data_IF_229329702415
#
_entry.id   IF_229329702415
#
_cell.length_a   1.000
_cell.length_b   1.000
_cell.length_c   1.000
_cell.angle_alpha   90.00
_cell.angle_beta   90.00
_cell.angle_gamma   90.00
#
_symmetry.space_group_name_H-M   'P 1'
#
loop_
_entity.id
_entity.type
_entity.pdbx_description
1 polymer ?
#
# COMPACT_ATOMS: atom_id res chain seq x y z
N UNK A 1 52.62 -30.10 16.00
CA UNK A 1 51.94 -28.30 15.93
C UNK A 1 52.27 -28.19 14.13
N UNK A 2 52.03 -28.95 12.79
CA UNK A 2 51.98 -28.52 11.36
C UNK A 2 50.63 -28.36 10.98
N UNK A 3 49.46 -28.87 12.01
CA UNK A 3 48.00 -27.95 11.34
C UNK A 3 47.46 -26.72 11.86
N UNK A 4 48.08 -26.22 12.67
CA UNK A 4 47.63 -24.73 13.11
C UNK A 4 47.84 -23.90 11.90
N UNK A 5 48.98 -24.23 11.52
CA UNK A 5 49.99 -23.18 10.38
C UNK A 5 49.06 -22.63 9.01
N UNK A 6 47.90 -24.05 8.38
CA UNK A 6 47.86 -23.98 7.08
C UNK A 6 46.57 -22.94 7.34
N UNK A 7 46.02 -22.69 8.36
CA UNK A 7 44.63 -21.89 8.58
C UNK A 7 45.26 -20.21 8.63
N UNK A 8 46.21 -19.65 8.53
CA UNK A 8 46.73 -18.41 8.35
C UNK A 8 46.98 -18.32 6.98
N UNK A 9 47.41 -19.16 6.33
CA UNK A 9 48.15 -18.69 4.80
C UNK A 9 47.30 -18.45 3.84
N UNK A 10 45.38 -18.69 4.75
CA UNK A 10 44.19 -17.98 3.63
C UNK A 10 43.39 -16.84 3.74
N UNK A 11 44.50 -15.87 4.37
CA UNK A 11 44.01 -14.77 4.67
C UNK A 11 44.54 -13.59 3.36
N UNK A 12 44.61 -14.34 1.84
CA UNK A 12 45.16 -13.17 1.53
C UNK A 12 44.38 -13.05 0.09
N UNK A 13 43.38 -12.82 0.27
CA UNK A 13 42.05 -12.31 -0.76
C UNK A 13 41.10 -11.02 0.01
N UNK A 14 41.40 -10.03 -1.21
CA UNK A 14 41.28 -8.30 -1.17
C UNK A 14 39.75 -8.64 -0.51
N UNK A 15 39.42 -8.22 0.45
CA UNK A 15 38.21 -7.92 1.25
C UNK A 15 37.25 -6.24 0.39
N UNK A 16 37.32 -6.09 -0.93
CA UNK A 16 37.58 -4.80 -1.06
C UNK A 16 36.36 -5.15 -2.75
N UNK A 17 35.23 -5.80 -2.43
CA UNK A 17 34.20 -6.34 -3.25
C UNK A 17 32.78 -6.36 -2.86
N UNK A 18 32.69 -5.84 -1.99
CA UNK A 18 31.36 -5.66 -1.03
C UNK A 18 31.01 -4.53 -1.08
N UNK A 19 30.93 -3.50 -1.91
CA UNK A 19 30.63 -2.04 -1.81
C UNK A 19 30.15 -2.30 -3.52
N UNK A 20 28.77 -1.62 -3.49
CA UNK A 20 28.43 -1.00 -4.92
C UNK A 20 26.88 -2.02 -5.39
N UNK A 21 26.40 -2.67 -4.82
CA UNK A 21 25.47 -3.17 -5.46
C UNK A 21 24.21 -3.16 -4.15
N UNK A 22 24.12 -1.55 -3.56
CA UNK A 22 23.17 -1.52 -3.00
C UNK A 22 22.12 0.26 -3.84
N UNK A 23 22.74 0.18 -5.00
CA UNK A 23 22.20 1.39 -6.18
C UNK A 23 21.06 1.34 -6.53
N UNK A 24 20.00 1.53 -6.09
CA UNK A 24 18.84 1.29 -7.43
C UNK A 24 17.43 1.17 -7.08
N UNK A 25 17.18 1.25 -6.24
CA UNK A 25 15.41 0.75 -5.59
C UNK A 25 14.94 2.10 -4.39
N UNK A 26 15.47 3.37 -5.01
CA UNK A 26 14.78 4.68 -4.31
C UNK A 26 13.43 4.71 -5.20
N UNK A 27 12.46 3.83 -5.01
CA UNK A 27 11.21 4.83 -5.19
C UNK A 27 10.38 5.65 -4.05
N UNK A 28 11.05 6.91 -4.24
CA UNK A 28 10.27 7.75 -3.50
C UNK A 28 8.56 7.27 -2.74
N UNK A 29 8.64 6.68 -2.14
CA UNK A 29 7.42 6.13 -1.50
C UNK A 29 6.52 7.68 -1.31
N UNK A 30 5.78 8.25 -1.50
CA UNK A 30 4.52 9.12 -1.43
C UNK A 30 3.70 7.90 -0.80
N UNK A 31 4.40 8.54 0.95
CA UNK A 31 3.55 7.44 2.19
C UNK A 31 2.15 7.97 1.97
N UNK A 32 0.82 7.06 0.89
CA UNK A 32 -0.49 7.62 1.40
C UNK A 32 -1.07 6.78 2.78
N UNK A 33 -0.50 6.80 3.89
CA UNK A 33 -0.79 6.12 4.77
C UNK A 33 -2.23 6.71 5.25
N UNK A 34 -2.67 5.37 6.58
CA UNK A 34 -3.74 5.29 6.69
C UNK A 34 -4.10 6.48 7.88
N UNK A 35 -2.82 7.01 8.36
CA UNK A 35 -2.63 8.48 9.03
C UNK A 35 -3.20 9.47 8.21
N UNK A 36 -3.68 9.62 6.97
CA UNK A 36 -4.23 10.48 5.87
C UNK A 36 -5.83 10.20 6.35
N UNK A 37 -6.56 9.33 6.87
CA UNK A 37 -7.79 8.99 6.96
C UNK A 37 -8.19 9.07 7.95
N UNK A 38 -7.37 8.79 9.19
CA UNK A 38 -7.35 9.34 10.95
C UNK A 38 -7.29 10.45 10.95
N UNK A 39 -6.25 11.81 10.57
CA UNK A 39 -6.11 13.21 10.13
C UNK A 39 -7.01 13.62 9.27
N UNK A 40 -7.94 12.96 8.83
CA UNK A 40 -9.28 13.50 8.54
C UNK A 40 -10.44 13.03 9.13
N UNK A 41 -10.43 12.29 9.32
CA UNK A 41 -11.81 11.92 10.74
C UNK A 41 -11.41 12.53 11.75
N UNK A 42 -10.25 13.02 12.39
CA UNK A 42 -9.83 13.46 13.17
C UNK A 42 -9.97 15.14 13.34
N UNK A 43 -9.77 15.90 12.28
CA UNK A 43 -9.55 16.90 11.73
C UNK A 43 -11.55 17.55 11.76
N UNK A 44 -12.45 16.71 10.91
CA UNK A 44 -13.64 16.97 10.98
C UNK A 44 -14.44 16.73 12.23
N UNK A 45 -13.82 15.58 13.01
CA UNK A 45 -14.72 14.88 14.28
C UNK A 45 -15.31 14.48 13.70
N UNK A 46 -15.72 13.08 13.11
CA UNK A 46 -16.74 12.59 12.47
C UNK A 46 -17.21 11.20 14.11
N UNK A 47 -18.05 11.34 13.81
CA UNK A 47 -18.64 9.86 14.71
C UNK A 47 -18.41 8.81 13.46
N UNK A 48 -18.71 7.55 14.54
CA UNK A 48 -18.73 6.29 13.77
C UNK A 48 -20.18 5.82 13.34
N UNK A 49 -21.09 6.79 13.86
CA UNK A 49 -22.30 6.82 13.12
C UNK A 49 -23.00 7.28 11.77
N UNK A 50 -21.97 8.30 11.89
CA UNK A 50 -21.94 9.07 10.29
C UNK A 50 -21.57 8.39 9.19
N UNK A 51 -22.38 9.00 7.78
CA UNK A 51 -22.45 8.55 6.85
C UNK A 51 -20.97 8.92 6.28
N UNK A 52 -20.31 10.05 6.13
CA UNK A 52 -19.08 10.50 6.19
C UNK A 52 -17.96 9.41 6.77
N UNK A 53 -18.02 9.20 7.86
CA UNK A 53 -17.70 8.16 8.52
C UNK A 53 -17.65 6.49 7.67
N UNK A 54 -18.39 6.42 7.23
CA UNK A 54 -18.94 4.47 7.24
C UNK A 54 -18.11 4.87 5.47
N UNK A 55 -18.42 6.03 5.01
CA UNK A 55 -17.69 5.99 3.34
C UNK A 55 -16.67 6.02 2.94
N UNK A 56 -15.80 5.69 4.46
CA UNK A 56 -14.23 5.45 4.49
C UNK A 56 -13.36 6.33 3.43
N UNK A 57 -12.58 5.26 2.15
CA UNK A 57 -12.20 5.90 1.08
C UNK A 57 -13.43 6.61 -0.18
N UNK A 58 -14.54 6.36 -0.15
CA UNK A 58 -15.52 6.60 -0.37
C UNK A 58 -15.90 8.28 -0.08
N UNK A 59 -15.71 8.71 1.01
CA UNK A 59 -15.75 9.98 1.29
C UNK A 59 -14.79 10.59 -0.26
N UNK A 60 -13.87 10.09 -0.24
CA UNK A 60 -13.07 11.17 -1.68
C UNK A 60 -12.93 10.45 -2.97
N UNK A 61 -13.41 9.46 -3.16
CA UNK A 61 -13.04 8.06 -4.00
C UNK A 61 -14.30 7.91 -4.58
N UNK A 62 -14.70 7.83 -6.06
CA UNK A 62 -15.31 7.13 -6.66
C UNK A 62 -14.93 5.73 -6.96
N UNK A 63 -13.69 5.13 -6.82
CA UNK A 63 -13.29 4.03 -6.73
C UNK A 63 -11.61 4.17 -6.58
N UNK A 64 -11.29 3.75 -5.43
CA UNK A 64 -10.02 3.77 -5.16
C UNK A 64 -8.91 3.22 -6.26
N UNK A 65 -7.67 3.67 -7.00
CA UNK A 65 -7.20 5.63 -6.62
C UNK A 65 -7.89 6.44 -7.38
N UNK A 66 -9.41 6.29 -8.26
CA UNK A 66 -10.45 7.40 -8.50
C UNK A 66 -10.59 7.76 -7.52
N UNK A 67 -10.52 9.42 -7.44
CA UNK A 67 -10.87 10.20 -6.75
C UNK A 67 -12.61 11.18 -7.77
N UNK A 68 -13.29 10.92 -6.58
CA UNK A 68 -14.68 11.67 -6.95
C UNK A 68 -14.48 12.60 -7.37
N UNK A 69 -15.05 14.41 -6.90
CA UNK A 69 -15.67 15.13 -7.61
C UNK A 69 -14.62 16.03 -6.56
N UNK A 70 -15.01 16.11 -5.23
CA UNK A 70 -14.42 16.27 -3.74
C UNK A 70 -12.72 16.06 -3.82
N UNK A 71 -12.89 14.66 -4.04
CA UNK A 71 -11.15 14.35 -3.67
C UNK A 71 -10.47 14.63 -4.79
N UNK A 72 -10.74 14.94 -6.05
CA UNK A 72 -9.98 16.15 -7.15
C UNK A 72 -9.72 17.29 -6.58
N UNK A 73 -10.82 17.93 -5.36
CA UNK A 73 -10.37 19.30 -5.10
C UNK A 73 -9.33 19.23 -4.05
N UNK A 74 -9.56 18.39 -2.85
CA UNK A 74 -8.65 17.97 -2.51
C UNK A 74 -7.34 17.71 -2.62
N UNK A 75 -7.21 17.21 -4.09
CA UNK A 75 -5.72 16.66 -4.52
C UNK A 75 -5.31 17.60 -5.09
N UNK A 76 -6.22 18.78 -6.01
CA UNK A 76 -5.43 20.11 -6.27
C UNK A 76 -5.43 20.88 -5.06
N UNK A 77 -6.03 20.93 -4.23
CA UNK A 77 -5.49 21.89 -2.69
C UNK A 77 -3.95 21.24 -2.38
N UNK A 78 -3.68 19.71 -1.99
CA UNK A 78 -2.66 19.39 -1.48
C UNK A 78 -1.51 20.15 -2.27
N UNK A 79 -1.76 19.98 -3.64
CA UNK A 79 -1.05 20.17 -4.57
C UNK A 79 -0.58 21.70 -4.84
N UNK A 80 -1.39 22.51 -4.50
CA UNK A 80 -1.37 24.03 -4.57
C UNK A 80 -0.76 24.67 -3.41
N UNK A 81 -1.07 23.79 -1.98
CA UNK A 81 -0.20 24.50 -0.77
C UNK A 81 1.14 23.78 -0.44
N UNK A 82 1.52 22.59 -1.65
CA UNK A 82 2.40 21.90 -1.14
C UNK A 82 2.45 20.95 0.26
N UNK A 83 1.27 20.69 0.30
CA UNK A 83 1.01 19.55 1.72
C UNK A 83 0.98 18.37 1.00
N UNK A 84 1.47 17.48 2.04
CA UNK A 84 1.30 16.15 1.87
C UNK A 84 0.12 15.14 2.23
N UNK A 85 -0.81 16.19 3.62
CA UNK A 85 -1.83 16.14 4.46
C UNK A 85 -2.91 16.51 4.45
N UNK A 86 -3.96 15.98 4.35
CA UNK A 86 -5.31 16.50 4.55
C UNK A 86 -4.87 16.92 6.10
N UNK A 87 -5.62 18.47 6.12
CA UNK A 87 -5.40 18.91 7.26
C UNK A 87 -6.44 19.61 7.31
N UNK A 88 -7.18 20.23 8.65
CA UNK A 88 -8.31 20.66 8.90
C UNK A 88 -9.01 22.25 8.13
N UNK A 89 -7.35 23.08 7.98
CA UNK A 89 -7.21 24.39 7.33
C UNK A 89 -7.59 24.19 5.35
N UNK A 90 -7.49 22.33 5.07
CA UNK A 90 -7.48 22.33 3.42
C UNK A 90 -8.54 22.06 3.55
N UNK A 91 -9.22 21.42 4.17
CA UNK A 91 -10.92 21.00 4.33
C UNK A 91 -11.96 22.46 4.13
N UNK A 92 -11.30 23.06 4.98
CA UNK A 92 -11.79 25.06 4.90
C UNK A 92 -11.75 25.42 3.75
N UNK A 93 -10.75 25.13 3.32
CA UNK A 93 -10.70 26.18 2.37
C UNK A 93 -11.22 25.76 1.22
N UNK A 94 -11.84 24.05 1.30
CA UNK A 94 -12.81 24.55 0.25
C UNK A 94 -14.42 24.12 0.95
N UNK A 95 -14.77 24.80 1.49
CA UNK A 95 -16.26 24.48 2.45
C UNK A 95 -16.83 25.72 1.33
N UNK A 96 -16.97 26.38 0.68
CA UNK A 96 -17.43 27.33 -0.09
C UNK A 96 -17.77 27.07 -1.34
N UNK A 97 -16.78 25.78 -2.07
CA UNK A 97 -16.64 25.05 -2.89
C UNK A 97 -17.99 24.41 -2.91
N UNK A 98 -18.80 24.33 -4.16
CA UNK A 98 -19.85 22.95 -4.50
C UNK A 98 -18.92 22.28 -5.36
N UNK A 99 -18.62 20.67 -5.35
CA UNK A 99 -17.67 19.86 -5.83
C UNK A 99 -18.26 18.98 -6.66
N UNK A 100 -19.60 18.72 -6.41
CA UNK A 100 -20.07 18.18 -7.37
C UNK A 100 -21.28 18.24 -8.11
N UNK A 101 -21.57 20.06 -7.90
CA UNK A 101 -22.32 20.73 -8.81
C UNK A 101 -23.92 20.15 -8.23
N UNK A 102 -24.40 20.10 -7.19
CA UNK A 102 -25.49 19.65 -6.98
C UNK A 102 -26.21 21.12 -6.12
N UNK A 103 -25.61 22.10 -6.31
CA UNK A 103 -25.89 23.56 -5.73
C UNK A 103 -25.80 23.45 -4.17
N UNK A 104 -25.22 22.43 -3.81
CA UNK A 104 -24.84 22.56 -1.93
C UNK A 104 -23.16 23.02 -1.72
N UNK A 105 -22.59 23.72 -0.95
CA UNK A 105 -21.35 23.96 -0.92
C UNK A 105 -20.79 22.79 0.20
N UNK A 106 -19.50 22.32 0.02
CA UNK A 106 -19.10 20.89 0.40
C UNK A 106 -19.37 21.31 2.06
N UNK A 107 -18.81 22.33 2.61
CA UNK A 107 -18.50 22.59 4.35
C UNK A 107 -20.45 22.19 4.62
N UNK A 108 -21.25 22.73 4.22
CA UNK A 108 -23.01 22.70 3.97
C UNK A 108 -23.20 21.25 4.39
N UNK A 109 -23.02 20.06 3.57
CA UNK A 109 -23.07 18.86 3.15
C UNK A 109 -22.12 18.61 4.50
N UNK A 110 -20.66 17.91 4.26
CA UNK A 110 -20.07 17.73 6.01
C UNK A 110 -20.57 18.25 6.63
N UNK A 111 -20.91 19.02 7.04
CA UNK A 111 -21.35 19.62 8.41
C UNK A 111 -23.64 18.63 8.91
N UNK A 112 -24.08 18.67 8.00
CA UNK A 112 -25.21 17.56 7.57
C UNK A 112 -24.76 16.47 7.29
N UNK A 113 -23.63 15.60 7.43
CA UNK A 113 -23.60 14.46 7.16
C UNK A 113 -23.66 13.45 5.77
N UNK A 114 -23.73 14.60 4.93
CA UNK A 114 -23.32 14.24 3.54
C UNK A 114 -22.31 14.04 2.68
N UNK A 115 -22.07 13.90 1.40
CA UNK A 115 -20.98 13.43 0.88
C UNK A 115 -20.67 14.38 -0.11
N UNK A 116 -19.59 15.04 -0.09
CA UNK A 116 -19.75 16.66 -0.99
C UNK A 116 -19.13 16.28 -2.58
N UNK A 117 -18.89 14.64 -2.64
CA UNK A 117 -18.49 14.19 -3.65
C UNK A 117 -19.68 13.64 -4.32
N UNK A 118 -21.26 13.21 -3.79
CA UNK A 118 -22.06 12.72 -4.50
C UNK A 118 -23.35 13.62 -4.63
N UNK A 119 -23.20 14.23 -6.16
CA UNK A 119 -24.42 14.70 -6.43
C UNK A 119 -26.03 14.07 -6.16
N UNK A 120 -26.38 12.94 -5.16
CA UNK A 120 -26.97 12.12 -4.68
C UNK A 120 -27.71 12.23 -3.30
N UNK A 121 -26.33 12.59 -2.76
CA UNK A 121 -25.65 12.73 -1.34
C UNK A 121 -25.95 14.09 -0.43
N UNK A 122 -27.10 14.97 -1.03
CA UNK A 122 -27.56 16.20 -0.56
C UNK A 122 -28.64 16.48 0.15
N UNK A 123 -28.89 17.62 1.33
CA UNK A 123 -29.49 18.12 1.91
C UNK A 123 -31.17 18.29 1.24
N UNK A 124 -32.29 17.88 1.61
CA UNK A 124 -33.72 18.47 1.03
C UNK A 124 -33.43 19.80 0.91
N UNK A 125 -34.40 20.38 -0.33
CA UNK A 125 -34.32 21.67 0.43
C UNK A 125 -33.53 22.59 -0.79
N UNK A 126 -33.40 24.18 -0.95
CA UNK A 126 -32.91 24.97 -1.72
C UNK A 126 -31.54 25.27 -0.98
N UNK A 127 -30.67 25.28 -1.93
CA UNK A 127 -28.93 25.40 -1.29
C UNK A 127 -28.89 26.78 -0.58
N UNK A 128 -28.20 26.95 0.69
CA UNK A 128 -27.88 28.05 1.00
C UNK A 128 -26.67 28.76 0.64
N UNK A 129 -26.64 30.44 0.79
CA UNK A 129 -25.63 31.04 0.22
C UNK A 129 -24.35 30.62 1.00
N UNK A 130 -23.30 30.38 0.61
CA UNK A 130 -22.08 30.19 1.10
C UNK A 130 -21.93 30.87 2.51
N UNK A 131 -21.69 29.87 3.49
CA UNK A 131 -21.44 30.83 4.90
C UNK A 131 -19.87 30.20 5.43
N UNK A 132 -19.07 31.23 5.78
CA UNK A 132 -17.89 31.24 6.19
C UNK A 132 -18.01 30.55 7.95
N UNK A 133 -17.55 29.09 8.19
CA UNK A 133 -18.21 28.45 8.94
C UNK A 133 -17.40 28.53 10.52
N UNK A 134 -17.76 29.57 11.26
CA UNK A 134 -17.60 29.56 12.98
C UNK A 134 -17.87 28.89 13.93
N UNK A 135 -19.03 27.97 13.42
CA UNK A 135 -19.68 26.85 14.33
C UNK A 135 -19.27 25.55 13.83
N UNK A 136 -18.33 24.75 14.51
CA UNK A 136 -18.45 23.21 14.49
C UNK A 136 -19.76 23.05 15.59
N UNK A 137 -19.80 21.64 14.93
CA UNK A 137 -20.77 21.13 15.61
C UNK A 137 -20.15 20.62 16.96
N UNK A 138 -20.74 21.65 17.98
CA UNK A 138 -20.91 20.61 19.18
C UNK A 138 -22.16 21.65 20.34
N UNK A 139 -22.99 20.57 20.71
CA UNK A 139 -23.47 21.24 22.02
C UNK A 139 -24.73 19.78 22.01
N UNK A 140 -24.44 18.63 22.59
CA UNK A 140 -25.15 18.56 23.83
C UNK A 140 -24.73 16.88 24.45
N UNK A 141 -23.70 16.62 25.50
CA UNK A 141 -24.14 15.59 26.74
C UNK A 141 -25.07 14.74 26.51
N UNK A 142 -25.95 13.52 26.62
CA UNK A 142 -24.56 12.43 27.20
C UNK A 142 -24.62 10.98 26.81
N UNK A 143 -23.16 10.67 27.77
CA UNK A 143 -22.86 9.66 27.44
C UNK A 143 -23.86 8.60 28.10
N UNK A 144 -24.24 7.47 27.20
CA UNK A 144 -23.49 5.83 27.73
C UNK A 144 -23.19 5.26 26.93
N UNK A 145 -22.09 5.18 26.42
CA UNK A 145 -21.48 3.89 25.49
C UNK A 145 -20.08 4.36 24.89
N UNK A 146 -19.28 3.83 26.02
CA UNK A 146 -18.00 2.53 26.32
C UNK A 146 -18.60 1.47 25.43
N UNK A 147 -18.55 1.87 24.32
CA UNK A 147 -18.84 0.04 23.69
C UNK A 147 -17.37 -0.13 23.12
N UNK A 148 -17.01 -1.44 23.87
CA UNK A 148 -15.79 -1.64 23.60
C UNK A 148 -15.15 -1.24 22.29
N UNK A 149 -14.09 -0.99 21.85
CA UNK A 149 -12.98 -1.30 20.92
C UNK A 149 -13.13 -3.03 20.91
N UNK A 150 -13.67 -3.49 19.97
CA UNK A 150 -13.31 -4.85 19.51
C UNK A 150 -12.10 -4.94 20.41
N UNK A 151 -11.91 -6.22 20.82
CA UNK A 151 -10.43 -6.54 21.18
C UNK A 151 -9.62 -7.01 20.16
N UNK A 152 -10.07 -6.85 18.95
CA UNK A 152 -9.03 -7.20 17.95
C UNK A 152 -8.78 -6.27 17.54
N UNK A 153 -9.76 -4.58 16.93
CA UNK A 153 -9.00 -3.36 17.04
C UNK A 153 -7.89 -2.96 17.51
N UNK A 154 -8.27 -3.25 19.16
CA UNK A 154 -6.49 -3.01 19.83
C UNK A 154 -5.34 -3.45 19.61
N UNK A 155 -5.83 -4.98 19.20
CA UNK A 155 -4.31 -5.65 18.88
C UNK A 155 -3.87 -5.98 16.90
N UNK A 156 -4.93 -5.07 16.28
CA UNK A 156 -5.39 -4.97 14.80
C UNK A 156 -5.35 -3.82 14.57
N UNK A 157 -4.36 -2.79 14.50
CA UNK A 157 -4.69 -1.56 14.32
C UNK A 157 -5.26 -1.36 12.86
N UNK A 158 -6.36 -0.41 12.48
CA UNK A 158 -6.91 -0.34 11.55
C UNK A 158 -5.85 -0.13 10.41
N UNK A 159 -4.97 0.54 10.47
CA UNK A 159 -3.84 0.43 9.58
C UNK A 159 -3.20 -0.28 8.22
N UNK A 160 -3.20 -0.11 7.34
CA UNK A 160 -2.33 -1.44 6.32
C UNK A 160 -0.99 -1.69 6.53
N UNK A 161 -1.31 -2.62 7.36
CA UNK A 161 0.41 -3.40 7.10
C UNK A 161 0.49 -4.29 6.28
N UNK A 162 0.28 -4.40 5.22
CA UNK A 162 -0.06 -5.26 3.83
C UNK A 162 1.38 -3.99 3.16
N UNK A 163 1.37 -3.29 2.65
CA UNK A 163 2.16 -2.27 2.01
C UNK A 163 3.96 -2.59 3.10
N UNK A 164 3.87 -2.82 4.47
CA UNK A 164 5.00 -2.84 5.00
C UNK A 164 5.52 -4.45 4.49
N UNK A 165 4.33 -5.42 5.04
CA UNK A 165 4.83 -6.70 4.63
C UNK A 165 5.59 -7.31 3.36
N UNK A 166 4.82 -6.80 2.31
CA UNK A 166 5.41 -7.01 0.89
C UNK A 166 6.16 -6.93 0.58
N UNK A 167 7.52 -5.59 1.21
CA UNK A 167 8.57 -5.45 1.07
C UNK A 167 9.34 -6.83 1.27
N UNK A 168 9.16 -7.71 2.12
CA UNK A 168 9.69 -8.64 2.17
C UNK A 168 9.57 -9.64 1.02
N UNK A 169 8.56 -10.12 0.85
CA UNK A 169 8.78 -11.25 -0.91
C UNK A 169 9.53 -10.40 -2.17
N UNK A 170 9.05 -9.17 -1.98
CA UNK A 170 9.39 -8.28 -3.13
C UNK A 170 11.01 -8.77 -3.38
N UNK A 171 11.82 -8.27 -2.27
CA UNK A 171 12.82 -7.69 -2.29
C UNK A 171 14.16 -9.10 -1.87
N UNK A 172 13.15 -9.74 -1.24
CA UNK A 172 14.33 -11.57 -1.14
C UNK A 172 13.88 -12.32 -2.70
N UNK A 173 13.00 -11.94 -3.20
CA UNK A 173 12.90 -13.03 -4.66
C UNK A 173 13.43 -12.12 -5.45
N UNK A 174 13.72 -10.80 -5.66
CA UNK A 174 14.14 -10.64 -6.55
C UNK A 174 15.65 -10.18 -6.52
N UNK A 175 16.17 -10.34 -5.30
CA UNK A 175 17.40 -9.89 -4.91
C UNK A 175 18.16 -11.63 -5.08
N UNK A 176 17.88 -12.72 -5.17
CA UNK A 176 17.43 -14.03 -4.71
C UNK A 176 17.66 -14.75 -6.90
N UNK A 177 16.69 -13.92 -7.28
CA UNK A 177 16.83 -14.28 -8.83
C UNK A 177 17.85 -13.72 -9.28
N UNK A 178 18.32 -12.56 -8.93
CA UNK A 178 19.75 -11.54 -9.19
C UNK A 178 20.54 -12.52 -9.03
N UNK A 179 20.75 -13.06 -7.56
CA UNK A 179 21.75 -13.91 -7.42
C UNK A 179 21.72 -15.09 -8.31
N UNK A 180 20.91 -15.97 -8.65
CA UNK A 180 21.14 -17.13 -9.00
C UNK A 180 21.12 -17.02 -10.69
N UNK A 181 21.03 -15.74 -11.31
CA UNK A 181 21.55 -15.23 -12.77
C UNK A 181 23.26 -15.08 -12.52
N UNK A 182 23.28 -14.11 -11.48
CA UNK A 182 25.07 -13.85 -11.38
C UNK A 182 25.45 -15.25 -11.04
N UNK A 183 25.44 -15.79 -9.88
CA UNK A 183 25.93 -17.37 -9.37
C UNK A 183 26.10 -17.90 -10.71
N UNK A 184 25.32 -18.04 -11.71
CA UNK A 184 25.26 -19.09 -13.05
C UNK A 184 26.35 -18.58 -14.12
N UNK A 185 26.30 -17.56 -13.99
CA UNK A 185 27.34 -16.77 -14.56
C UNK A 185 28.58 -16.74 -14.35
N UNK A 186 28.72 -16.60 -13.26
CA UNK A 186 30.37 -16.49 -12.30
C UNK A 186 30.43 -18.08 -11.99
N UNK A 187 29.95 -19.09 -12.01
CA UNK A 187 29.75 -20.42 -12.06
C UNK A 187 30.26 -20.46 -10.15
N UNK A 188 29.57 -19.87 -9.34
CA UNK A 188 29.72 -19.72 -7.86
C UNK A 188 28.71 -20.34 -7.06
N UNK A 189 28.85 -21.35 -6.96
CA UNK A 189 28.00 -22.07 -6.00
C UNK A 189 27.48 -21.53 -4.97
N UNK A 190 28.16 -20.89 -4.02
CA UNK A 190 27.78 -20.45 -2.65
C UNK A 190 26.89 -19.11 -3.00
N UNK A 191 27.22 -18.04 -4.15
CA UNK A 191 26.36 -16.88 -4.32
C UNK A 191 24.67 -17.86 -5.05
N UNK A 192 24.91 -19.29 -5.60
CA UNK A 192 23.69 -20.30 -6.24
C UNK A 192 23.06 -20.58 -4.93
N UNK A 193 23.52 -20.88 -3.63
CA UNK A 193 22.84 -21.39 -2.63
C UNK A 193 22.44 -19.87 -2.14
N UNK A 194 22.92 -19.11 -1.62
CA UNK A 194 22.12 -17.65 -1.23
C UNK A 194 21.26 -17.16 -2.09
N UNK A 195 21.42 -17.33 -3.54
CA UNK A 195 19.73 -17.30 -4.05
C UNK A 195 18.69 -18.13 -4.05
N UNK A 196 19.35 -19.33 -4.07
CA UNK A 196 18.13 -20.34 -3.50
C UNK A 196 17.41 -20.14 -2.23
N UNK A 197 18.12 -19.53 -1.00
CA UNK A 197 17.72 -19.37 0.36
C UNK A 197 16.87 -18.38 -0.03
N UNK A 198 17.35 -17.03 -0.56
CA UNK A 198 16.31 -16.07 -1.21
C UNK A 198 15.31 -15.90 -1.39
N UNK A 199 15.33 -16.71 -2.23
CA UNK A 199 13.73 -17.49 -3.19
C UNK A 199 12.81 -18.26 -2.65
N UNK A 200 13.50 -19.09 -1.81
CA UNK A 200 12.80 -19.90 -0.49
C UNK A 200 12.04 -18.85 0.53
N UNK A 201 12.65 -18.24 0.79
CA UNK A 201 12.26 -16.67 2.23
C UNK A 201 11.56 -16.05 1.62
N UNK A 202 11.83 -15.86 0.00
CA UNK A 202 10.82 -14.90 -0.30
C UNK A 202 9.65 -15.83 -0.45
N UNK A 203 9.63 -16.85 -0.96
CA UNK A 203 7.84 -17.67 -1.32
C UNK A 203 7.44 -17.95 -0.08
N UNK A 204 7.85 -18.01 1.33
CA UNK A 204 7.48 -18.41 2.36
C UNK A 204 6.83 -17.11 2.75
N UNK A 205 7.14 -15.79 2.47
CA UNK A 205 6.78 -14.79 3.06
C UNK A 205 5.57 -14.51 2.45
N UNK A 206 5.13 -14.59 1.36
CA UNK A 206 3.98 -14.83 1.20
C UNK A 206 2.55 -15.26 1.51
N UNK A 207 2.91 -16.25 2.64
CA UNK A 207 2.00 -16.81 3.24
C UNK A 207 1.79 -15.48 4.47
N UNK A 208 2.19 -14.49 4.94
CA UNK A 208 2.02 -13.70 5.46
C UNK A 208 1.33 -12.61 4.87
N UNK A 209 1.63 -12.45 3.61
CA UNK A 209 1.63 -11.26 2.66
C UNK A 209 -0.05 -11.39 2.35
N UNK A 210 -0.32 -12.32 1.84
CA UNK A 210 -1.53 -13.04 1.02
C UNK A 210 -2.83 -12.34 2.25
N UNK A 211 -3.01 -12.97 3.40
CA UNK A 211 -4.04 -12.74 4.47
C UNK A 211 -3.74 -11.47 5.01
N UNK A 212 -2.69 -10.69 4.74
CA UNK A 212 -2.50 -9.20 5.23
C UNK A 212 -3.53 -8.41 4.12
N UNK A 213 -3.08 -8.57 2.56
CA UNK A 213 -3.88 -8.00 1.67
C UNK A 213 -5.44 -8.41 1.27
N UNK A 214 -6.03 -9.76 1.36
CA UNK A 214 -7.13 -9.79 1.70
C UNK A 214 -7.68 -8.75 2.62
N UNK A 215 -7.09 -9.02 3.76
CA UNK A 215 -7.58 -8.68 5.03
C UNK A 215 -7.78 -7.27 4.31
N UNK A 216 -7.06 -5.94 3.74
CA UNK A 216 -6.81 -4.71 3.18
C UNK A 216 -8.16 -4.83 2.24
N UNK A 217 -8.23 -5.74 1.47
CA UNK A 217 -8.71 -5.95 -0.11
C UNK A 217 -10.73 -5.66 1.02
N UNK A 218 -10.72 -6.62 1.82
CA UNK A 218 -11.93 -6.56 2.56
C UNK A 218 -12.43 -5.32 3.50
N UNK A 219 -11.44 -4.56 4.06
CA UNK A 219 -11.62 -3.59 4.53
C UNK A 219 -12.35 -2.64 4.27
N UNK A 220 -11.37 -2.41 2.94
CA UNK A 220 -11.14 -0.58 2.30
C UNK A 220 -12.42 -0.63 1.40
N UNK A 221 -13.15 -1.66 1.22
CA UNK A 221 -14.43 -1.35 -0.13
C UNK A 221 -13.92 -1.27 -1.01
N UNK A 222 -12.57 -1.69 -1.52
CA UNK A 222 -12.07 -2.03 -2.91
C UNK A 222 -12.96 -3.61 -3.40
N UNK A 223 -13.34 -2.69 -4.95
CA UNK A 223 -14.12 -3.83 -5.47
C UNK A 223 -12.93 -4.76 -6.68
N UNK A 224 -13.79 -6.01 -7.04
CA UNK A 224 -13.00 -6.92 -7.57
C UNK A 224 -12.88 -6.14 -9.68
N UNK A 225 -12.70 -5.00 -9.52
CA UNK A 225 -12.41 -4.19 -10.83
C UNK A 225 -11.24 -3.51 -10.67
N UNK A 226 -10.50 -2.98 -12.13
CA UNK A 226 -9.78 -1.87 -12.35
C UNK A 226 -8.20 -2.53 -11.60
N UNK A 227 -7.57 -1.42 -11.13
CA UNK A 227 -6.10 -1.57 -10.40
C UNK A 227 -6.50 -2.64 -9.20
N UNK A 228 -7.34 -2.75 -9.12
CA UNK A 228 -7.78 -3.48 -7.58
C UNK A 228 -7.22 -4.77 -8.19
N UNK A 229 -8.48 -5.52 -9.02
CA UNK A 229 -8.31 -6.93 -9.85
C UNK A 229 -7.28 -7.29 -10.61
N UNK A 230 -6.52 -5.92 -10.98
CA UNK A 230 -5.25 -6.47 -11.86
C UNK A 230 -4.12 -6.90 -10.32
N UNK A 231 -3.93 -6.40 -9.86
CA UNK A 231 -3.12 -6.34 -8.62
C UNK A 231 -3.62 -7.69 -8.30
N UNK A 232 -4.61 -8.25 -8.14
CA UNK A 232 -4.91 -9.64 -7.59
C UNK A 232 -4.38 -10.85 -7.99
N UNK A 233 -4.92 -10.37 -9.77
CA UNK A 233 -4.58 -11.44 -10.28
C UNK A 233 -2.86 -11.47 -10.42
N UNK A 234 -2.17 -10.32 -10.92
CA UNK A 234 -0.75 -10.48 -11.01
C UNK A 234 -0.01 -10.74 -9.83
N UNK A 235 -0.51 -10.89 -8.06
CA UNK A 235 -0.61 -11.18 -6.95
C UNK A 235 -0.36 -12.43 -6.78
N UNK A 236 -1.34 -13.17 -7.21
CA UNK A 236 -1.43 -14.57 -7.61
C UNK A 236 -0.56 -15.42 -7.99
N UNK A 237 -0.71 -14.73 -9.78
CA UNK A 237 0.13 -15.33 -10.64
C UNK A 237 1.88 -15.18 -10.41
N UNK A 238 2.02 -14.10 -9.72
CA UNK A 238 3.63 -13.83 -8.97
C UNK A 238 3.74 -15.35 -8.04
N UNK A 239 2.59 -15.24 -6.95
CA UNK A 239 3.11 -16.35 -6.05
C UNK A 239 2.68 -17.73 -6.45
N UNK A 240 2.33 -18.17 -7.34
CA UNK A 240 2.27 -19.23 -8.22
C UNK A 240 3.59 -19.72 -9.00
N UNK A 241 4.20 -18.71 -9.62
CA UNK A 241 5.34 -18.92 -10.08
C UNK A 241 7.10 -18.60 -9.35
N UNK A 242 6.74 -17.98 -8.52
CA UNK A 242 7.46 -17.60 -7.13
C UNK A 242 7.60 -19.83 -6.84
N UNK A 243 6.43 -20.32 -6.09
CA UNK A 243 6.35 -21.68 -5.46
C UNK A 243 7.00 -22.45 -6.65
N UNK A 244 6.39 -22.37 -8.15
CA UNK A 244 6.85 -23.14 -9.11
C UNK A 244 8.35 -23.15 -9.21
N UNK A 245 9.10 -21.79 -9.12
CA UNK A 245 10.32 -21.42 -8.98
C UNK A 245 11.00 -22.25 -8.21
N UNK A 246 10.72 -22.75 -7.02
CA UNK A 246 11.37 -22.26 -5.95
C UNK A 246 11.33 -24.05 -5.47
N UNK A 247 10.33 -25.05 -5.96
CA UNK A 247 9.93 -26.02 -6.33
C UNK A 247 10.82 -26.92 -7.40
N UNK A 248 11.03 -26.29 -8.60
CA UNK A 248 11.55 -26.73 -9.75
C UNK A 248 13.28 -26.16 -8.98
N UNK A 249 13.58 -25.55 -8.58
CA UNK A 249 15.37 -25.20 -8.16
C UNK A 249 15.58 -26.63 -7.48
N UNK A 250 14.49 -27.14 -6.14
CA UNK A 250 14.50 -28.17 -5.00
C UNK A 250 14.58 -29.40 -6.19
N UNK A 251 14.41 -29.66 -7.14
CA UNK A 251 14.64 -30.56 -7.92
C UNK A 251 16.13 -31.04 -8.45
N UNK A 252 16.74 -30.05 -8.28
CA UNK A 252 18.19 -30.13 -9.02
C UNK A 252 18.22 -29.98 -10.28
N UNK A 253 17.32 -29.50 -11.41
CA UNK A 253 17.40 -29.48 -12.49
C UNK A 253 17.44 -28.16 -13.15
N UNK A 254 18.25 -27.08 -12.51
CA UNK A 254 17.87 -25.81 -12.34
C UNK A 254 19.22 -24.84 -12.84
N UNK A 255 19.87 -25.51 -13.95
CA UNK A 255 20.72 -24.91 -15.17
C UNK A 255 20.55 -24.44 -16.60
N UNK A 256 18.69 -24.93 -16.58
CA UNK A 256 18.25 -25.06 -18.34
C UNK A 256 17.68 -24.08 -18.49
N UNK A 257 17.60 -23.62 -19.57
CA UNK A 257 17.26 -22.48 -20.45
C UNK A 257 15.42 -22.01 -19.69
N UNK A 258 14.94 -23.16 -19.52
CA UNK A 258 13.15 -23.22 -19.27
C UNK A 258 13.55 -22.71 -17.22
N UNK A 259 14.46 -23.02 -16.94
CA UNK A 259 14.55 -22.85 -15.38
C UNK A 259 14.61 -21.03 -15.59
N UNK A 260 15.47 -21.07 -16.18
CA UNK A 260 15.90 -18.80 -15.96
C UNK A 260 14.62 -18.38 -16.59
N UNK A 261 13.47 -18.83 -17.82
CA UNK A 261 12.69 -18.25 -18.51
C UNK A 261 11.51 -18.03 -17.25
N UNK A 262 11.50 -19.04 -16.43
CA UNK A 262 10.47 -19.21 -15.31
C UNK A 262 10.88 -18.32 -14.30
N UNK A 263 11.90 -18.22 -13.92
CA UNK A 263 12.56 -17.30 -12.84
C UNK A 263 12.53 -16.24 -13.25
N UNK A 264 12.90 -15.99 -14.68
CA UNK A 264 12.53 -14.18 -15.53
C UNK A 264 10.86 -13.92 -15.45
N UNK A 265 9.74 -14.81 -15.84
CA UNK A 265 8.70 -14.46 -15.78
C UNK A 265 8.07 -14.18 -14.34
N UNK A 266 8.96 -14.86 -13.25
CA UNK A 266 8.62 -14.94 -11.66
C UNK A 266 8.95 -13.36 -11.48
N UNK A 267 9.94 -13.07 -11.78
CA UNK A 267 10.76 -11.75 -11.63
C UNK A 267 9.62 -10.18 -11.81
N UNK A 268 9.74 -10.68 -13.50
CA UNK A 268 8.86 -9.75 -13.56
C UNK A 268 7.34 -9.39 -13.37
N UNK A 269 6.45 -11.03 -12.99
CA UNK A 269 5.28 -10.71 -12.16
C UNK A 269 5.45 -10.22 -11.02
N UNK A 270 6.21 -10.48 -10.31
CA UNK A 270 6.62 -9.90 -9.17
C UNK A 270 6.68 -8.22 -8.91
N UNK A 271 7.43 -8.23 -9.87
CA UNK A 271 7.61 -6.55 -10.01
C UNK A 271 6.40 -6.02 -10.58
N UNK A 272 5.66 -6.34 -11.54
CA UNK A 272 4.10 -6.01 -11.91
C UNK A 272 3.29 -6.08 -10.78
N UNK A 273 3.08 -7.04 -9.95
CA UNK A 273 2.20 -7.13 -8.74
C UNK A 273 2.83 -5.86 -7.78
N UNK A 274 4.02 -5.49 -7.74
CA UNK A 274 4.55 -4.23 -6.66
C UNK A 274 4.29 -3.02 -7.44
N UNK A 275 4.41 -3.09 -8.30
CA UNK A 275 3.72 -1.66 -8.89
C UNK A 275 2.67 -1.41 -9.07
N UNK A 276 1.57 -2.41 -9.60
CA UNK A 276 -0.14 -2.17 -9.55
C UNK A 276 -0.16 -1.92 -8.06
N UNK A 277 0.20 -2.65 -7.01
CA UNK A 277 0.29 -2.24 -5.58
C UNK A 277 0.34 -1.14 -5.33
N UNK A 278 1.60 -0.61 -5.63
CA UNK A 278 1.73 0.86 -5.49
C UNK A 278 0.51 1.93 -5.94
N UNK A 279 0.61 1.47 -7.03
CA UNK A 279 -0.73 2.67 -7.67
C UNK A 279 -2.47 2.56 -6.88
N UNK A 280 -2.19 0.99 -6.14
CA UNK A 280 -3.47 0.95 -5.48
C UNK A 280 -3.32 2.17 -3.94
N UNK A 281 -2.21 2.00 -3.61
CA UNK A 281 -1.61 3.23 -2.41
C UNK A 281 -1.47 4.96 -3.02
N UNK A 282 -0.68 4.88 -3.96
CA UNK A 282 -0.17 6.53 -4.22
C UNK A 282 -1.26 6.86 -5.44
N UNK A 283 -1.84 6.12 -5.63
CA UNK A 283 -2.37 6.30 -7.36
C UNK A 283 -1.63 6.31 -8.69
N UNK A 284 -2.47 6.76 -9.58
CA UNK A 284 -1.53 7.25 -11.21
C UNK A 284 -0.93 8.38 -11.11
#
# INVERSE_FOLDING_TARGET
MRFWQSLQDQEGAPVRAISVLVAGLFAAAAIATPEQMEAFHTALRLKESFRLYKAECMSCHTKPPEHNAFGKDVKSALKAGGKDLVTLDLIRSLDAKDSDGDGWPNGEEIKQDFLPGDPKSHPAGMPPKATNHEGMMGANMDNPSGKEQSLLDRYVPKHSFHPLIIHFPIALFLFGAGLEVFGWRRKDPTMRKAGWWALLFGALSTAIAIPTGLMVFLRSGFQWQGTALIHSILAVTATLLMAATVIWRRKGAHESLSYFTLLGLAAIAVGAAGHFGALLVYGP
#
